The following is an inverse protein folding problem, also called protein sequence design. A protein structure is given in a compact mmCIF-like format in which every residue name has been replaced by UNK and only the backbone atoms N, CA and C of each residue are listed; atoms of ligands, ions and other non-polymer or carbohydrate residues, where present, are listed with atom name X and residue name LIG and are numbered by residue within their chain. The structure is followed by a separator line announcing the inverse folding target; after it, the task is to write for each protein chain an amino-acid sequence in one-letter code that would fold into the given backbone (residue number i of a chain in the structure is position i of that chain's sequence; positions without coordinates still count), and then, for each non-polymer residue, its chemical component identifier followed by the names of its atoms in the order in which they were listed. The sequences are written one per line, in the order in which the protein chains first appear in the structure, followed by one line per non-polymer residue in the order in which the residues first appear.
data_IF_541521761206
#
_entry.id   IF_541521761206
#
_cell.length_a   1.000
_cell.length_b   1.000
_cell.length_c   1.000
_cell.angle_alpha   90.00
_cell.angle_beta   90.00
_cell.angle_gamma   90.00
#
_symmetry.space_group_name_H-M   'P 1'
#
loop_
_entity.id
_entity.type
_entity.pdbx_description
1 polymer ?
#
# COMPACT_ATOMS: atom_id res chain seq x y z
N UNK A 1 9.12 -11.68 24.05
CA UNK A 1 10.56 -12.03 23.34
C UNK A 1 10.41 -11.04 22.17
N UNK A 2 10.93 -9.79 22.26
CA UNK A 2 11.01 -9.12 20.98
C UNK A 2 11.47 -9.47 19.71
N UNK A 3 11.35 -9.17 18.50
CA UNK A 3 12.14 -9.29 17.52
C UNK A 3 12.50 -8.05 16.82
N UNK A 4 13.46 -7.80 16.55
CA UNK A 4 14.08 -6.56 15.45
C UNK A 4 13.99 -7.24 14.04
N UNK A 5 13.54 -6.03 13.39
CA UNK A 5 13.78 -7.04 12.01
C UNK A 5 14.53 -5.68 11.35
N UNK A 6 14.94 -5.49 10.59
CA UNK A 6 15.88 -4.47 10.18
C UNK A 6 15.61 -5.02 8.20
N UNK A 7 15.40 -4.43 7.51
CA UNK A 7 15.65 -4.72 6.01
C UNK A 7 16.08 -2.77 5.23
N UNK A 8 17.15 -3.08 4.25
CA UNK A 8 17.86 -2.22 3.54
C UNK A 8 17.75 -3.05 2.19
N UNK A 9 17.39 -2.58 0.96
CA UNK A 9 17.61 -2.67 -0.31
C UNK A 9 17.83 -1.88 -1.00
N UNK A 10 18.88 -1.64 -2.37
CA UNK A 10 19.27 -0.88 -3.20
C UNK A 10 17.94 -1.19 -4.63
N UNK A 11 17.32 0.24 -4.50
CA UNK A 11 16.73 0.39 -5.49
C UNK A 11 16.61 0.78 -6.74
N UNK A 12 16.46 0.26 -7.79
CA UNK A 12 16.61 0.61 -8.94
C UNK A 12 15.15 0.72 -9.62
N UNK A 13 14.88 1.95 -10.19
CA UNK A 13 13.37 2.45 -10.68
C UNK A 13 12.01 1.39 -10.03
N UNK A 14 11.64 2.10 -8.63
CA UNK A 14 10.74 1.69 -8.17
C UNK A 14 9.63 2.83 -7.55
N UNK A 15 8.37 2.39 -8.68
CA UNK A 15 7.78 2.93 -8.47
C UNK A 15 6.89 2.71 -7.05
N UNK A 16 6.66 4.11 -6.25
CA UNK A 16 6.64 4.13 -4.66
C UNK A 16 5.41 2.59 -4.11
N UNK A 17 6.34 1.86 -3.80
CA UNK A 17 5.71 0.23 -3.12
C UNK A 17 5.29 -0.09 -2.06
N UNK A 18 4.07 -0.38 -1.60
CA UNK A 18 3.85 -0.32 -0.11
C UNK A 18 4.80 -1.28 0.41
N UNK A 19 6.11 -1.32 1.07
CA UNK A 19 6.90 -2.18 1.07
C UNK A 19 6.40 -3.49 2.26
N UNK A 20 5.15 -3.74 2.65
CA UNK A 20 4.96 -4.90 3.34
C UNK A 20 4.76 -6.02 3.15
N UNK A 21 5.57 -7.05 2.47
CA UNK A 21 5.92 -8.36 2.28
C UNK A 21 5.18 -9.24 3.58
N UNK A 22 4.57 -10.23 3.50
CA UNK A 22 3.74 -10.91 4.66
C UNK A 22 2.68 -10.59 5.39
N UNK A 23 2.22 -9.46 4.60
CA UNK A 23 1.36 -8.95 5.60
C UNK A 23 -0.15 -10.16 6.17
N UNK A 24 -0.23 -11.28 5.36
CA UNK A 24 -0.69 -12.06 6.17
C UNK A 24 -0.38 -13.45 6.29
N UNK A 25 1.18 -13.04 6.86
CA UNK A 25 1.99 -13.93 7.69
C UNK A 25 1.02 -14.75 8.44
N UNK A 26 1.52 -15.86 9.04
CA UNK A 26 0.66 -17.03 10.46
C UNK A 26 1.58 -16.43 11.63
N UNK A 27 1.54 -16.03 12.09
CA UNK A 27 2.32 -14.92 13.60
C UNK A 27 1.40 -15.73 15.04
N UNK A 28 2.27 -15.90 15.65
CA UNK A 28 1.81 -16.39 17.21
C UNK A 28 1.11 -15.23 17.74
N UNK A 29 0.04 -15.84 18.71
CA UNK A 29 -0.90 -14.80 19.53
C UNK A 29 0.10 -14.36 20.71
N UNK A 30 -0.70 -12.73 20.80
CA UNK A 30 -0.40 -12.24 22.68
C UNK A 30 1.69 -11.86 22.23
N UNK A 31 1.76 -11.50 20.89
CA UNK A 31 3.17 -10.71 20.81
C UNK A 31 3.18 -9.51 20.21
N UNK A 32 3.94 -8.73 20.79
CA UNK A 32 4.58 -7.12 20.43
C UNK A 32 5.59 -7.13 19.70
N UNK A 33 5.65 -6.88 18.62
CA UNK A 33 6.78 -6.59 17.49
C UNK A 33 6.65 -4.70 17.26
N UNK A 34 8.31 -4.42 17.74
CA UNK A 34 8.34 -3.09 17.79
C UNK A 34 9.69 -3.31 16.12
N UNK A 35 9.31 -2.11 15.51
CA UNK A 35 9.98 -1.78 14.38
C UNK A 35 10.50 -0.98 14.10
N UNK A 36 11.75 -0.64 13.05
CA UNK A 36 12.24 1.10 12.77
C UNK A 36 12.87 0.49 11.18
N UNK A 37 12.48 1.73 10.43
CA UNK A 37 12.62 1.36 9.00
C UNK A 37 12.91 2.69 8.45
N UNK A 38 14.07 2.44 7.42
CA UNK A 38 14.38 3.89 6.89
C UNK A 38 14.29 3.90 5.18
N UNK A 39 13.51 3.98 4.74
CA UNK A 39 13.66 4.19 3.04
C UNK A 39 14.26 5.55 2.23
N UNK A 40 14.85 5.51 1.05
CA UNK A 40 15.53 6.62 0.67
C UNK A 40 14.57 6.62 -0.67
N UNK A 41 14.09 7.63 -1.30
CA UNK A 41 13.47 7.29 -2.49
C UNK A 41 13.60 8.74 -3.11
N UNK A 42 14.09 8.30 -5.04
CA UNK A 42 14.10 9.43 -5.82
C UNK A 42 13.44 9.24 -6.98
N UNK A 43 12.46 10.52 -6.93
CA UNK A 43 11.69 10.62 -7.97
C UNK A 43 11.42 11.62 -8.74
N UNK A 44 11.70 11.21 -10.22
CA UNK A 44 11.11 12.80 -10.46
C UNK A 44 9.48 13.15 -10.75
N UNK A 45 9.28 14.05 -10.77
CA UNK A 45 8.13 14.79 -10.23
C UNK A 45 7.66 15.74 -11.58
N UNK A 46 6.78 14.62 -12.36
CA UNK A 46 5.98 14.86 -13.17
C UNK A 46 4.50 15.30 -13.06
N UNK A 47 4.22 16.95 -13.07
CA UNK A 47 3.14 17.65 -12.85
C UNK A 47 2.58 18.74 -13.72
N UNK A 48 1.64 18.55 -13.96
CA UNK A 48 0.56 19.80 -14.67
C UNK A 48 0.81 20.64 -15.53
N UNK A 49 0.37 20.86 -16.50
CA UNK A 49 0.94 22.03 -17.71
C UNK A 49 0.04 23.28 -17.02
N UNK A 50 -0.17 23.26 -16.08
CA UNK A 50 -0.83 24.42 -15.21
C UNK A 50 0.55 25.32 -14.88
N UNK A 51 1.32 24.55 -14.43
CA UNK A 51 2.15 24.97 -13.31
C UNK A 51 3.49 25.18 -14.30
N UNK A 52 3.60 25.18 -15.14
CA UNK A 52 4.42 25.02 -16.07
C UNK A 52 6.05 24.36 -15.16
N UNK A 53 5.60 23.39 -14.20
CA UNK A 53 7.04 22.77 -13.92
C UNK A 53 8.14 21.96 -14.71
N UNK A 54 9.10 22.18 -14.98
CA UNK A 54 10.03 21.46 -15.71
C UNK A 54 10.96 20.67 -15.06
N UNK A 55 11.46 19.35 -15.26
CA UNK A 55 12.74 19.23 -14.87
C UNK A 55 12.62 18.82 -13.09
N UNK A 56 11.49 18.32 -12.67
CA UNK A 56 10.79 18.16 -11.02
C UNK A 56 11.61 16.79 -10.66
N UNK A 57 12.63 17.48 -9.81
CA UNK A 57 12.99 15.56 -8.94
C UNK A 57 12.59 15.94 -7.77
N UNK A 58 12.91 14.85 -6.86
CA UNK A 58 12.69 15.00 -5.74
C UNK A 58 13.29 13.64 -4.25
N UNK A 59 14.12 13.89 -3.54
CA UNK A 59 14.58 13.23 -2.67
C UNK A 59 14.28 13.19 -1.34
N UNK A 60 13.71 12.30 -0.97
CA UNK A 60 13.02 11.67 0.13
C UNK A 60 13.94 10.65 1.28
N UNK A 61 14.08 11.34 2.15
CA UNK A 61 14.62 9.93 3.30
C UNK A 61 13.71 10.07 4.56
N UNK A 62 12.93 8.38 4.65
CA UNK A 62 11.74 8.06 5.52
C UNK A 62 12.75 7.41 6.59
N UNK A 63 12.13 7.81 7.65
CA UNK A 63 12.26 6.99 8.70
C UNK A 63 10.46 6.75 9.32
N UNK A 64 10.32 5.19 9.68
CA UNK A 64 9.02 4.71 10.10
C UNK A 64 9.18 4.15 11.05
N UNK A 65 8.76 4.54 12.12
CA UNK A 65 8.40 3.50 13.62
C UNK A 65 7.47 2.94 13.54
N UNK A 66 7.06 1.46 14.20
CA UNK A 66 5.61 0.64 13.96
C UNK A 66 5.81 -0.18 15.40
N UNK A 67 4.51 -0.70 15.68
CA UNK A 67 3.91 -1.09 17.29
C UNK A 67 3.02 -2.10 16.14
N UNK A 68 3.20 -3.34 16.42
CA UNK A 68 2.60 -4.48 15.80
C UNK A 68 2.02 -5.25 17.24
N UNK A 69 0.78 -5.42 17.46
CA UNK A 69 0.31 -6.32 18.81
C UNK A 69 -0.82 -7.40 17.91
N UNK A 70 -0.03 -8.63 18.40
CA UNK A 70 -1.42 -10.64 17.71
C UNK A 70 -1.62 -10.89 18.48
N UNK A 71 -3.16 -10.94 18.35
CA UNK A 71 -4.61 -11.44 19.59
C UNK A 71 -5.48 -12.45 19.08
N UNK A 72 -5.84 -13.15 19.27
CA UNK A 72 -7.30 -13.65 19.51
C UNK A 72 -8.64 -12.61 18.83
N UNK A 73 -8.61 -12.67 17.94
CA UNK A 73 -10.49 -11.96 17.64
C UNK A 73 -11.62 -12.59 17.23
N UNK A 74 -12.25 -13.11 18.01
CA UNK A 74 -13.36 -14.13 17.17
C UNK A 74 -13.19 -15.54 16.81
N UNK A 75 -11.43 -15.71 17.63
CA UNK A 75 -11.29 -17.48 17.56
C UNK A 75 -10.54 -17.25 15.74
N UNK A 76 -9.31 -16.30 15.57
CA UNK A 76 -9.17 -15.34 14.46
C UNK A 76 -7.51 -15.16 14.77
N UNK A 77 -6.63 -15.57 14.53
CA UNK A 77 -5.51 -15.11 14.32
C UNK A 77 -5.70 -12.79 13.50
N UNK A 78 -5.99 -12.19 14.48
CA UNK A 78 -5.72 -10.87 14.30
C UNK A 78 -4.52 -9.97 14.89
N UNK A 79 -4.28 -8.80 14.13
CA UNK A 79 -2.88 -7.74 14.79
C UNK A 79 -3.72 -6.53 14.33
N UNK A 80 -3.18 -5.76 15.65
CA UNK A 80 -3.51 -4.21 15.46
C UNK A 80 -2.06 -3.78 15.49
N UNK A 81 -1.63 -2.33 14.53
CA UNK A 81 -0.12 -1.82 14.00
C UNK A 81 -0.86 -0.66 14.01
N UNK A 82 0.46 0.09 14.82
CA UNK A 82 0.27 1.03 14.54
C UNK A 82 2.06 1.90 13.58
N UNK A 83 2.01 3.25 12.65
CA UNK A 83 3.09 2.94 11.90
C UNK A 83 3.15 4.66 12.53
N UNK A 84 4.08 5.21 12.57
CA UNK A 84 4.65 6.83 12.71
C UNK A 84 5.87 7.01 11.71
N UNK A 85 5.48 7.37 10.81
CA UNK A 85 6.23 7.97 9.53
C UNK A 85 7.30 9.36 9.80
N UNK A 86 8.19 9.38 10.04
CA UNK A 86 8.66 10.91 9.76
C UNK A 86 9.76 11.04 8.33
N UNK A 87 9.39 12.20 7.97
CA UNK A 87 10.17 12.52 6.70
C UNK A 87 10.92 13.60 6.36
N UNK A 88 12.38 13.52 5.92
CA UNK A 88 12.96 14.38 5.82
C UNK A 88 13.20 14.39 3.78
N UNK A 89 12.88 15.26 2.83
CA UNK A 89 12.75 15.76 1.50
C UNK A 89 13.32 17.22 1.02
N UNK A 90 13.79 16.88 -0.16
CA UNK A 90 13.85 17.87 -0.82
C UNK A 90 13.44 17.83 -2.51
N UNK A 91 12.73 18.68 -2.85
CA UNK A 91 12.35 18.90 -4.45
C UNK A 91 13.15 19.95 -4.85
N UNK A 92 13.54 20.07 -5.94
CA UNK A 92 13.80 20.69 -6.91
C UNK A 92 13.34 20.79 -8.47
N UNK A 93 13.54 21.95 -9.18
CA UNK A 93 12.36 22.26 -10.72
C UNK A 93 12.75 23.63 -10.94
N UNK A 94 12.65 23.79 -11.77
CA UNK A 94 12.16 24.77 -12.69
C UNK A 94 10.45 25.51 -12.87
N UNK A 95 10.08 26.49 -12.10
CA UNK A 95 8.65 26.95 -12.09
C UNK A 95 8.50 28.30 -13.38
N UNK A 96 8.21 28.44 -14.28
CA UNK A 96 8.34 29.11 -15.30
C UNK A 96 9.60 29.99 -15.88
N UNK A 97 10.85 29.06 -15.95
CA UNK A 97 11.81 29.20 -16.67
C UNK A 97 12.73 29.05 -15.08
N UNK A 98 12.28 29.34 -13.81
CA UNK A 98 12.97 29.87 -12.40
C UNK A 98 13.13 28.64 -11.89
N UNK A 99 14.91 28.22 -11.93
CA UNK A 99 14.87 26.92 -10.92
C UNK A 99 15.12 27.65 -9.03
N UNK A 100 13.83 26.13 -8.92
CA UNK A 100 13.39 26.51 -7.18
C UNK A 100 13.97 25.05 -6.77
N UNK A 101 14.22 25.34 -5.06
CA UNK A 101 14.58 24.29 -3.94
C UNK A 101 13.47 24.35 -3.32
N UNK A 102 12.88 22.71 -2.85
CA UNK A 102 11.80 22.92 -1.47
C UNK A 102 12.21 22.32 -0.87
N UNK A 103 12.63 22.58 0.47
CA UNK A 103 12.95 21.59 1.57
C UNK A 103 12.17 21.17 2.80
N UNK A 104 11.52 19.88 2.81
CA UNK A 104 10.22 19.51 4.20
C UNK A 104 10.80 18.91 5.01
N UNK A 105 10.56 18.79 6.26
CA UNK A 105 10.92 17.96 7.20
C UNK A 105 9.66 17.91 8.21
N UNK A 106 9.06 16.70 8.85
CA UNK A 106 8.35 16.62 10.00
C UNK A 106 8.10 15.24 10.23
N UNK A 107 7.07 15.31 10.82
CA UNK A 107 5.81 13.78 10.81
C UNK A 107 5.03 14.20 9.96
N UNK A 108 4.54 12.66 9.43
CA UNK A 108 3.61 12.53 8.30
C UNK A 108 2.51 11.54 8.85
N UNK A 109 1.77 11.48 8.33
CA UNK A 109 0.29 11.22 8.88
C UNK A 109 0.57 9.59 9.65
N UNK A 110 0.15 9.49 10.65
CA UNK A 110 -0.19 7.94 11.39
C UNK A 110 -1.42 7.13 10.71
N UNK A 111 -0.60 6.02 10.65
CA UNK A 111 -1.54 4.75 10.27
C UNK A 111 -1.79 3.75 11.03
N UNK A 112 -2.93 3.61 11.87
CA UNK A 112 -3.67 2.66 12.69
C UNK A 112 -3.93 1.31 11.69
N UNK A 113 -3.70 0.25 11.91
CA UNK A 113 -4.86 -0.84 10.95
C UNK A 113 -5.08 -1.97 11.76
N UNK A 114 -6.13 -2.20 11.37
CA UNK A 114 -6.43 -3.77 12.37
C UNK A 114 -5.95 -5.26 10.90
N UNK A 115 -5.87 -5.85 11.19
CA UNK A 115 -5.66 -6.71 10.05
C UNK A 115 -6.40 -8.54 10.71
N UNK A 116 -7.30 -9.24 10.23
CA UNK A 116 -7.36 -10.94 10.46
C UNK A 116 -7.51 -11.67 9.37
N UNK A 117 -6.74 -12.81 9.63
CA UNK A 117 -6.77 -13.80 8.89
C UNK A 117 -8.06 -14.57 9.28
N UNK A 118 -8.54 -14.97 8.44
CA UNK A 118 -10.09 -15.87 8.21
C UNK A 118 -9.90 -16.83 7.94
N UNK A 119 -8.48 -17.71 7.57
CA UNK A 119 -8.48 -19.27 7.21
C UNK A 119 -6.81 -19.04 6.99
N UNK A 120 -6.67 -20.38 7.53
CA UNK A 120 -5.08 -21.09 7.27
C UNK A 120 -4.30 -20.31 8.00
N UNK A 121 -4.75 -19.56 9.49
CA UNK A 121 -3.52 -19.17 9.93
C UNK A 121 -4.51 -19.44 11.32
N UNK A 122 -4.75 -20.26 12.01
CA UNK A 122 -5.40 -20.33 13.33
C UNK A 122 -4.50 -19.27 14.39
N UNK A 123 -5.28 -19.03 15.89
CA UNK A 123 -4.96 -18.12 16.45
C UNK A 123 -4.02 -18.91 17.78
N UNK A 124 -3.02 -19.48 17.64
CA UNK A 124 -1.90 -20.62 18.24
C UNK A 124 -0.79 -19.86 18.76
N UNK A 125 -0.09 -20.16 19.74
CA UNK A 125 0.96 -19.73 20.98
C UNK A 125 1.90 -20.87 20.76
N UNK A 126 2.90 -20.71 21.50
CA UNK A 126 4.03 -21.40 22.07
C UNK A 126 3.96 -22.83 20.72
N UNK A 127 4.59 -24.02 21.85
CA UNK A 127 4.16 -25.17 20.88
C UNK A 127 3.54 -25.46 19.97
N UNK A 128 1.89 -25.60 20.08
CA UNK A 128 1.01 -25.87 19.19
C UNK A 128 1.13 -24.72 18.06
N UNK A 129 1.64 -23.61 18.08
CA UNK A 129 1.78 -23.00 16.96
C UNK A 129 3.11 -23.23 16.15
N UNK A 130 3.86 -23.89 16.60
CA UNK A 130 5.49 -24.44 16.06
C UNK A 130 5.05 -25.60 15.34
N UNK A 131 3.85 -27.13 16.15
CA UNK A 131 3.77 -28.08 15.60
C UNK A 131 2.76 -27.72 14.35
N UNK A 132 1.69 -26.66 14.55
CA UNK A 132 1.04 -26.32 13.36
C UNK A 132 1.77 -25.99 12.24
N UNK A 133 2.73 -25.15 12.16
CA UNK A 133 3.75 -24.62 11.11
C UNK A 133 4.51 -25.76 10.77
N UNK A 134 4.66 -26.81 11.11
CA UNK A 134 5.82 -27.88 10.95
C UNK A 134 4.93 -28.98 10.06
N UNK A 135 3.83 -28.97 10.59
CA UNK A 135 2.68 -30.08 9.92
C UNK A 135 2.03 -29.34 8.39
N UNK A 136 2.02 -27.79 8.45
CA UNK A 136 1.35 -27.20 7.77
C UNK A 136 2.38 -26.54 6.39
N UNK A 137 2.84 -27.53 5.85
CA UNK A 137 4.34 -26.75 5.19
C UNK A 137 3.90 -26.68 3.42
N UNK A 138 2.36 -27.10 3.39
CA UNK A 138 1.53 -26.43 2.26
C UNK A 138 0.23 -25.89 2.51
N UNK A 139 -0.37 -24.39 2.72
CA UNK A 139 -0.86 -23.90 3.31
C UNK A 139 -1.27 -22.82 2.63
N UNK A 140 -2.56 -22.36 2.86
CA UNK A 140 -3.58 -21.32 2.13
C UNK A 140 -3.86 -20.74 2.94
N UNK A 141 -3.70 -19.25 3.31
CA UNK A 141 -4.07 -18.51 4.35
C UNK A 141 -5.08 -17.13 3.21
N UNK A 142 -6.38 -16.89 4.29
CA UNK A 142 -7.33 -15.71 3.56
C UNK A 142 -7.14 -15.02 4.51
N UNK A 143 -7.07 -13.06 4.28
CA UNK A 143 -7.06 -12.32 5.35
C UNK A 143 -7.96 -11.02 4.97
N UNK A 144 -8.05 -10.26 5.50
CA UNK A 144 -8.78 -8.69 5.34
C UNK A 144 -7.97 -7.55 6.96
N UNK A 145 -8.12 -6.96 6.05
CA UNK A 145 -7.48 -5.69 6.99
C UNK A 145 -8.59 -4.56 6.62
N UNK A 146 -8.54 -3.58 7.95
CA UNK A 146 -8.93 -2.03 7.16
C UNK A 146 -8.11 -1.17 7.85
N UNK A 147 -7.27 -0.39 7.04
CA UNK A 147 -6.07 0.70 7.79
C UNK A 147 -6.89 2.34 7.75
N UNK A 148 -6.43 2.92 8.70
CA UNK A 148 -6.92 4.48 9.24
C UNK A 148 -5.79 5.31 8.79
N UNK A 149 -5.53 6.32 7.89
CA UNK A 149 -4.30 7.22 8.33
C UNK A 149 -4.99 8.47 8.55
N UNK A 150 -4.80 8.98 9.45
CA UNK A 150 -5.01 10.30 10.11
C UNK A 150 -4.35 11.46 10.05
N UNK A 151 -4.85 12.85 9.51
CA UNK A 151 -4.06 13.84 9.20
C UNK A 151 -3.57 14.96 10.20
N UNK A 152 -1.91 13.74 10.97
CA UNK A 152 -1.71 14.43 11.69
C UNK A 152 -0.26 15.05 11.52
N UNK A 153 0.07 14.59 10.60
CA UNK A 153 1.40 15.00 9.98
C UNK A 153 1.57 16.30 9.84
N UNK A 154 2.47 17.10 9.62
CA UNK A 154 2.84 18.34 9.32
C UNK A 154 2.68 18.64 7.88
N UNK A 155 1.64 19.72 8.22
CA UNK A 155 1.14 20.31 7.48
C UNK A 155 1.00 21.62 6.71
N UNK A 156 1.13 22.77 6.33
CA UNK A 156 1.01 23.80 5.79
C UNK A 156 0.38 24.29 4.57
N UNK A 157 -1.36 24.95 4.34
CA UNK A 157 -1.95 25.21 4.01
C UNK A 157 -1.67 26.07 2.71
N UNK A 158 -0.48 27.25 2.94
CA UNK A 158 -0.19 28.00 1.90
C UNK A 158 0.90 27.35 1.05
N UNK A 159 1.25 26.08 0.70
CA UNK A 159 2.61 24.82 0.62
C UNK A 159 1.88 24.16 -0.57
N UNK A 160 2.36 23.94 -1.49
CA UNK A 160 1.65 22.88 -2.56
C UNK A 160 2.82 21.74 -2.35
N UNK A 161 3.74 21.63 -1.68
CA UNK A 161 4.72 20.29 -1.03
C UNK A 161 4.50 20.28 0.10
N UNK A 162 3.86 19.65 0.73
CA UNK A 162 3.38 18.80 2.32
C UNK A 162 4.11 17.53 2.57
N UNK A 163 4.02 17.32 3.84
CA UNK A 163 4.43 15.90 4.28
C UNK A 163 3.46 15.09 4.90
N UNK A 164 2.02 16.08 5.56
CA UNK A 164 0.76 15.17 5.59
C UNK A 164 0.29 15.53 4.16
N UNK A 165 -0.91 14.96 4.29
CA UNK A 165 -1.92 15.11 3.42
C UNK A 165 -3.39 16.26 3.80
N UNK A 166 -3.26 16.28 5.37
CA UNK A 166 -4.44 17.29 5.46
C UNK A 166 -5.95 16.46 5.11
N UNK A 167 -6.03 15.34 4.93
CA UNK A 167 -7.09 14.66 5.18
C UNK A 167 -6.99 12.91 5.77
N UNK A 168 -8.04 12.52 5.91
CA UNK A 168 -8.18 11.31 6.58
C UNK A 168 -7.88 9.83 5.35
N UNK A 169 -7.59 9.08 5.51
CA UNK A 169 -7.92 7.91 4.55
C UNK A 169 -8.06 6.50 4.98
N UNK A 170 -8.75 6.09 4.16
CA UNK A 170 -9.15 4.38 4.95
C UNK A 170 -9.12 3.55 3.46
N UNK A 171 -8.49 2.86 4.04
CA UNK A 171 -8.07 1.98 2.98
C UNK A 171 -8.41 -0.10 3.81
N UNK A 172 -9.48 -0.53 3.32
CA UNK A 172 -9.79 -2.04 3.17
C UNK A 172 -9.47 -2.78 2.44
N UNK A 173 -8.92 -3.91 2.60
CA UNK A 173 -7.77 -4.83 1.71
C UNK A 173 -8.69 -6.23 2.21
N UNK A 174 -8.47 -7.12 0.88
CA UNK A 174 -8.29 -8.43 1.02
C UNK A 174 -7.25 -9.34 0.31
N UNK A 175 -6.76 -10.19 1.11
CA UNK A 175 -5.65 -10.97 0.65
C UNK A 175 -5.54 -12.20 0.37
N UNK A 176 -4.69 -13.30 -0.04
CA UNK A 176 -4.52 -14.50 -0.25
C UNK A 176 -3.06 -15.33 -0.91
N UNK A 177 -2.36 -15.60 0.31
CA UNK A 177 -1.41 -16.51 0.81
C UNK A 177 -1.18 -17.93 0.54
N UNK A 178 -0.86 -17.89 -0.74
CA UNK A 178 -0.54 -19.67 -0.95
C UNK A 178 0.64 -19.96 -0.84
N UNK A 179 1.49 -20.61 0.62
CA UNK A 179 2.64 -21.43 0.86
C UNK A 179 2.73 -22.91 0.17
N UNK A 180 3.81 -23.24 -0.45
CA UNK A 180 4.16 -24.47 -0.48
C UNK A 180 5.61 -24.93 -0.83
N UNK A 181 6.45 -25.37 0.49
CA UNK A 181 7.47 -25.48 0.57
C UNK A 181 7.97 -24.34 0.91
N UNK A 182 9.62 -24.03 0.15
CA UNK A 182 10.29 -22.89 0.36
C UNK A 182 9.22 -21.61 -0.29
N UNK A 183 8.58 -21.86 -1.09
CA UNK A 183 7.32 -20.94 -2.01
C UNK A 183 6.43 -20.10 -1.65
N UNK A 184 5.82 -19.08 -0.80
CA UNK A 184 4.70 -18.47 -1.01
C UNK A 184 4.53 -17.23 -1.91
N UNK A 185 3.37 -17.36 -2.15
CA UNK A 185 2.61 -16.65 -3.09
C UNK A 185 1.24 -15.41 -2.80
N UNK A 186 1.64 -14.32 -2.63
CA UNK A 186 0.66 -13.84 -2.02
C UNK A 186 -0.18 -12.50 -2.99
N UNK A 187 -1.39 -12.37 -2.98
CA UNK A 187 -1.94 -11.29 -3.60
C UNK A 187 -3.00 -10.71 -2.92
N UNK A 188 -3.13 -9.55 -2.76
CA UNK A 188 -3.52 -8.51 -2.19
C UNK A 188 -4.33 -7.57 -2.97
N UNK A 189 -5.38 -7.22 -2.54
CA UNK A 189 -6.80 -6.18 -3.67
C UNK A 189 -6.96 -4.89 -1.93
N UNK A 190 -6.49 -4.22 -2.97
CA UNK A 190 -6.80 -2.29 -1.89
C UNK A 190 -7.61 -1.64 -2.21
N UNK A 191 -8.85 -0.87 -1.93
CA UNK A 191 -9.27 0.38 -1.74
C UNK A 191 -8.84 0.99 -1.28
N UNK A 192 -8.78 2.60 -1.88
CA UNK A 192 -8.03 3.81 -0.68
C UNK A 192 -9.23 4.56 -1.20
N UNK A 193 -9.63 5.15 0.37
CA UNK A 193 -10.78 6.23 0.12
C UNK A 193 -10.14 7.59 0.82
N UNK A 194 -10.40 8.33 0.46
CA UNK A 194 -10.11 9.87 1.10
C UNK A 194 -11.61 10.54 1.44
N UNK A 195 -11.29 11.85 2.49
CA UNK A 195 -12.31 12.42 2.88
C UNK A 195 -11.17 13.80 1.78
N UNK A 196 -12.05 14.98 1.98
CA UNK A 196 -11.74 16.36 1.26
C UNK A 196 -10.95 16.72 1.84
N UNK A 197 -9.94 17.70 1.66
CA UNK A 197 -9.21 18.50 2.20
C UNK A 197 -9.68 20.05 1.80
N UNK A 198 -10.17 20.66 2.94
CA UNK A 198 -10.95 22.03 2.85
C UNK A 198 -9.82 22.89 3.15
N UNK A 199 -8.36 22.51 3.37
CA UNK A 199 -7.76 24.29 3.34
C UNK A 199 -6.63 23.62 2.33
N UNK A 200 -6.80 23.82 1.48
CA UNK A 200 -5.35 23.48 0.03
C UNK A 200 -5.11 25.19 -0.33
N UNK A 201 -4.13 25.32 -1.35
CA UNK A 201 -3.72 26.47 -2.18
C UNK A 201 -4.88 27.08 -1.79
N UNK A 202 -5.22 28.82 -1.70
CA UNK A 202 -5.85 29.58 -2.41
C UNK A 202 -7.09 29.27 -1.64
N UNK A 203 -7.66 28.54 -0.76
CA UNK A 203 -8.98 28.10 0.12
C UNK A 203 -9.51 27.34 -0.66
N UNK A 204 -8.74 26.47 -2.40
CA UNK A 204 -9.28 25.31 -3.05
C UNK A 204 -9.82 23.96 -2.01
N UNK A 205 -10.60 22.98 -2.78
CA UNK A 205 -10.89 22.01 -1.52
C UNK A 205 -10.16 21.31 -2.39
N UNK A 206 -9.37 20.22 -2.12
CA UNK A 206 -8.71 18.77 -2.65
C UNK A 206 -9.44 17.62 -2.59
N UNK A 207 -10.44 17.26 -3.54
CA UNK A 207 -11.56 16.60 -3.66
C UNK A 207 -10.07 14.89 -4.11
N UNK A 208 -10.50 13.66 -3.73
CA UNK A 208 -10.00 12.51 -4.57
C UNK A 208 -10.59 11.77 -4.71
N UNK A 209 -10.88 10.96 -6.03
CA UNK A 209 -11.91 9.42 -6.35
C UNK A 209 -11.34 8.56 -5.34
N UNK A 210 -11.90 7.72 -4.95
CA UNK A 210 -11.31 6.25 -4.31
C UNK A 210 -9.95 5.75 -5.58
N UNK A 211 -9.21 5.34 -5.05
CA UNK A 211 -8.23 4.45 -6.07
C UNK A 211 -8.50 2.86 -5.42
N UNK A 212 -8.04 2.30 -6.52
CA UNK A 212 -7.98 0.46 -6.35
C UNK A 212 -6.22 -0.05 -6.30
N UNK A 213 -5.68 -0.71 -6.00
CA UNK A 213 -4.91 -1.00 -6.33
C UNK A 213 -4.90 -2.69 -6.32
N UNK A 214 -4.11 -3.51 -6.86
CA UNK A 214 -3.45 -5.35 -6.66
C UNK A 214 -1.93 -5.11 -6.49
N UNK A 215 -1.42 -5.66 -5.65
CA UNK A 215 -0.20 -6.22 -5.21
C UNK A 215 -0.12 -7.77 -4.92
N UNK A 216 0.91 -8.09 -5.82
CA UNK A 216 1.48 -9.56 -5.68
C UNK A 216 3.11 -9.73 -5.60
N UNK A 217 2.97 -10.51 -4.85
CA UNK A 217 4.56 -10.95 -4.18
C UNK A 217 4.92 -12.22 -4.27
N UNK A 218 6.59 -12.97 -4.58
CA UNK A 218 6.76 -13.94 -4.52
C UNK A 218 7.98 -14.11 -3.57
N UNK A 219 7.60 -15.01 -2.48
CA UNK A 219 9.00 -15.06 -1.53
C UNK A 219 9.58 -16.10 -1.52
N UNK A 220 10.56 -16.28 -1.08
CA UNK A 220 11.51 -17.93 -1.17
C UNK A 220 12.21 -17.56 0.39
N UNK A 221 11.52 -18.71 0.93
CA UNK A 221 12.82 -19.23 2.01
C UNK A 221 13.90 -19.98 2.29
N UNK A 222 15.22 -19.38 2.63
CA UNK A 222 15.97 -20.46 2.14
C UNK A 222 16.47 -21.40 3.21
N UNK A 223 16.59 -20.72 4.60
CA UNK A 223 16.57 -21.68 5.38
C UNK A 223 16.02 -20.64 6.55
N UNK A 224 15.64 -21.20 8.28
CA UNK A 224 14.57 -20.35 9.49
C UNK A 224 15.87 -19.15 9.36
N UNK A 225 15.10 -18.07 9.37
CA UNK A 225 15.66 -16.66 9.57
C UNK A 225 16.07 -16.60 8.26
N UNK A 226 15.98 -17.08 7.21
CA UNK A 226 16.66 -15.85 5.75
C UNK A 226 16.01 -15.93 4.81
N UNK A 227 14.89 -14.66 4.41
CA UNK A 227 14.14 -15.12 3.55
C UNK A 227 14.38 -13.74 2.21
N UNK A 228 14.16 -14.05 0.81
CA UNK A 228 13.91 -13.09 -0.15
C UNK A 228 12.12 -12.67 -0.89
N UNK A 229 12.50 -11.96 -1.05
CA UNK A 229 11.44 -11.44 -1.67
C UNK A 229 11.64 -10.24 -2.53
N UNK A 230 10.10 -10.40 -3.71
CA UNK A 230 10.42 -9.91 -4.59
C UNK A 230 8.58 -9.49 -5.13
N UNK A 231 8.41 -8.29 -5.09
CA UNK A 231 7.51 -7.33 -4.72
C UNK A 231 6.92 -6.82 -6.30
N UNK A 232 5.79 -6.86 -6.69
CA UNK A 232 5.07 -5.93 -7.98
C UNK A 232 4.01 -5.27 -7.77
N UNK A 233 3.65 -4.38 -7.57
CA UNK A 233 2.02 -3.73 -7.06
C UNK A 233 2.05 -3.35 -8.83
N UNK A 234 0.91 -3.06 -9.27
CA UNK A 234 -0.53 -2.95 -9.99
C UNK A 234 -0.95 -1.80 -9.62
N UNK A 235 -0.93 -0.51 -9.73
CA UNK A 235 -2.04 0.21 -9.38
C UNK A 235 -2.82 0.67 -10.43
N UNK A 236 -3.92 0.44 -10.55
CA UNK A 236 -4.64 0.91 -11.87
C UNK A 236 -5.77 1.81 -11.49
N UNK A 237 -6.40 2.96 -11.93
CA UNK A 237 -6.87 4.15 -10.96
C UNK A 237 -8.88 3.17 -12.20
N UNK A 238 -9.47 2.80 -11.44
CA UNK A 238 -10.51 1.78 -12.41
C UNK A 238 -11.72 2.99 -11.64
N UNK A 239 -12.57 3.65 -12.98
CA UNK A 239 -13.78 4.49 -12.48
C UNK A 239 -14.83 3.10 -12.37
N UNK A 240 -15.70 3.53 -11.54
CA UNK A 240 -16.79 2.56 -10.80
C UNK A 240 -17.81 2.45 -12.21
N UNK A 241 -17.79 3.45 -12.83
CA UNK A 241 -19.10 3.76 -13.83
C UNK A 241 -18.98 2.41 -14.94
N UNK A 242 -17.41 2.35 -15.14
CA UNK A 242 -17.26 0.92 -16.33
C UNK A 242 -17.74 -0.28 -15.74
N UNK A 243 -17.72 -0.78 -14.50
CA UNK A 243 -17.74 -2.21 -14.13
C UNK A 243 -19.47 -2.38 -13.96
N UNK A 244 -20.02 -2.11 -14.02
CA UNK A 244 -22.08 -2.43 -13.97
C UNK A 244 -21.80 -2.19 -15.78
N UNK A 245 -21.67 -1.29 -16.81
CA UNK A 245 -21.32 -1.78 -18.21
C UNK A 245 -20.77 -2.83 -18.71
N UNK A 246 -19.44 -3.32 -18.08
CA UNK A 246 -18.88 -4.37 -18.47
C UNK A 246 -19.68 -5.52 -17.57
N UNK A 247 -20.13 -5.62 -16.61
CA UNK A 247 -20.51 -6.54 -15.83
C UNK A 247 -22.01 -6.99 -17.07
N UNK A 248 -22.71 -5.83 -17.52
CA UNK A 248 -24.37 -5.72 -18.09
C UNK A 248 -23.94 -6.49 -19.37
N UNK A 249 -22.19 -6.29 -19.97
CA UNK A 249 -22.18 -6.28 -21.41
C UNK A 249 -21.94 -7.94 -21.57
N UNK A 250 -20.98 -8.26 -20.02
CA UNK A 250 -20.74 -9.75 -19.72
C UNK A 250 -22.27 -10.98 -20.04
N UNK A 251 -22.82 -10.07 -19.13
CA UNK A 251 -24.19 -10.91 -18.88
C UNK A 251 -24.84 -10.68 -20.42
N UNK A 252 -25.03 -9.61 -20.89
CA UNK A 252 -25.78 -9.60 -22.39
C UNK A 252 -25.01 -10.62 -23.43
N UNK A 253 -23.99 -10.43 -23.62
CA UNK A 253 -23.25 -11.28 -24.51
C UNK A 253 -23.14 -13.01 -23.93
N UNK A 254 -23.57 -12.98 -22.66
CA UNK A 254 -23.65 -14.37 -22.96
C UNK A 254 -24.99 -14.86 -22.79
N UNK A 255 -26.22 -14.29 -22.98
CA UNK A 255 -27.42 -14.54 -22.70
C UNK A 255 -27.66 -14.31 -25.01
N UNK A 256 -26.52 -13.93 -25.72
CA UNK A 256 -27.14 -13.89 -26.89
C UNK A 256 -26.02 -15.30 -27.67
N UNK A 257 -25.40 -16.13 -27.23
CA UNK A 257 -24.70 -17.45 -27.89
C UNK A 257 -24.00 -16.83 -28.90
N UNK A 258 -23.55 -15.76 -29.30
CA UNK A 258 -22.49 -15.57 -30.17
C UNK A 258 -20.90 -16.05 -29.49
N UNK A 259 -20.19 -16.68 -30.64
CA UNK A 259 -19.02 -17.45 -30.48
C UNK A 259 -18.10 -16.74 -31.34
N UNK A 260 -17.34 -15.77 -31.02
CA UNK A 260 -16.13 -15.35 -32.00
C UNK A 260 -14.63 -15.36 -31.46
N UNK A 261 -13.83 -15.12 -32.45
CA UNK A 261 -12.31 -15.35 -31.95
C UNK A 261 -12.08 -14.23 -31.29
N UNK A 262 -10.73 -14.63 -30.14
CA UNK A 262 -9.59 -14.20 -29.07
C UNK A 262 -10.09 -12.46 -30.00
N UNK A 263 -10.60 -11.48 -28.74
CA UNK A 263 -10.29 -10.00 -29.02
C UNK A 263 -8.76 -9.80 -28.28
N UNK A 264 -8.14 -9.12 -29.70
CA UNK A 264 -6.95 -8.35 -29.55
C UNK A 264 -7.41 -7.06 -28.18
N UNK A 265 -7.39 -7.60 -27.23
CA UNK A 265 -7.35 -6.65 -25.97
C UNK A 265 -5.67 -5.03 -26.10
N UNK A 266 -6.16 -4.38 -27.01
CA UNK A 266 -5.48 -3.14 -27.38
C UNK A 266 -5.41 -2.51 -25.69
N UNK A 267 -4.19 -2.36 -25.49
CA UNK A 267 -4.15 -1.54 -24.30
C UNK A 267 -4.16 -0.29 -24.44
N UNK A 268 -5.21 0.74 -23.96
CA UNK A 268 -5.32 2.15 -24.11
C UNK A 268 -4.79 2.79 -22.20
N UNK A 269 -4.00 3.13 -22.56
CA UNK A 269 -3.40 4.45 -21.10
C UNK A 269 -4.31 5.35 -21.22
N UNK A 270 -5.36 5.57 -20.25
CA UNK A 270 -5.98 6.75 -20.08
C UNK A 270 -5.52 7.69 -18.92
N UNK A 271 -4.43 8.13 -18.75
CA UNK A 271 -4.24 9.49 -17.62
C UNK A 271 -5.56 10.04 -17.22
N UNK A 272 -6.30 10.03 -16.56
CA UNK A 272 -6.83 10.80 -15.81
C UNK A 272 -6.19 12.10 -14.40
N UNK A 273 -5.97 13.21 -14.96
CA UNK A 273 -5.26 13.82 -13.77
C UNK A 273 -6.38 14.02 -12.17
N UNK A 274 -5.96 14.66 -11.09
CA UNK A 274 -6.50 15.10 -9.72
C UNK A 274 -7.39 16.28 -10.44
N UNK A 275 -8.68 16.40 -10.07
CA UNK A 275 -9.69 17.34 -10.20
C UNK A 275 -9.04 18.67 -9.03
N UNK A 276 -9.31 19.81 -9.54
CA UNK A 276 -9.15 20.85 -9.03
C UNK A 276 -10.44 21.34 -9.12
N UNK A 277 -11.28 22.09 -7.54
CA UNK A 277 -12.11 22.54 -7.61
C UNK A 277 -12.10 23.81 -6.90
#
# INVERSE_FOLDING_TARGET
SYLLLVSSGLAEQVSAQDLEPRRWSHLPIGQTIVGVGYAYTEANVFFSPVLNLTDGTSRINGLGFSVIHTLDLAGKSARISLLLPYLSGRWEGDIDGEHQVIHRNGAGDPRLRLSMNLYGAPPLKGPAFAQYRAEHTTNTVVGVSIAVTAPLGKYCDDCLINIGNNRWSVRPQVGVVHTRGPWSFELTGSAFVFTDNDSFIDNAVLEQKPMYALQTHVVYDFKPGSTASSTRRLSRMFRLESLESEIALFWFLKKTGHQFRKPCISFQFLECGSQFR
#
